data_IF_784856705713
#
_entry.id   IF_784856705713
#
_cell.length_a   1.000
_cell.length_b   1.000
_cell.length_c   1.000
_cell.angle_alpha   90.00
_cell.angle_beta   90.00
_cell.angle_gamma   90.00
#
_symmetry.space_group_name_H-M   'P 1'
#
loop_
_entity.id
_entity.type
_entity.pdbx_description
1 polymer ?
#
# COMPACT_ATOMS: atom_id res chain seq x y z
N UNK A 1 -52.27 -5.97 -16.66
CA UNK A 1 -51.57 -4.91 -16.86
C UNK A 1 -50.45 -3.68 -16.16
N UNK A 2 -50.30 -4.71 -14.81
CA UNK A 2 -49.42 -4.06 -13.47
C UNK A 2 -47.96 -4.48 -13.84
N UNK A 3 -47.54 -5.77 -14.40
CA UNK A 3 -46.00 -6.25 -14.62
C UNK A 3 -45.41 -5.40 -15.86
N UNK A 4 -46.00 -5.07 -16.64
CA UNK A 4 -45.04 -4.41 -17.93
C UNK A 4 -44.87 -3.10 -17.05
N UNK A 5 -45.31 -2.04 -16.51
CA UNK A 5 -45.37 -1.08 -16.15
C UNK A 5 -44.29 -0.85 -14.85
N UNK A 6 -44.20 -2.15 -13.82
CA UNK A 6 -43.00 -2.23 -12.86
C UNK A 6 -41.94 -2.46 -13.50
N UNK A 7 -41.43 -3.37 -14.79
CA UNK A 7 -40.43 -3.38 -15.17
C UNK A 7 -39.79 -2.32 -15.66
N UNK A 8 -40.98 -1.62 -16.11
CA UNK A 8 -39.91 -0.05 -16.51
C UNK A 8 -39.86 0.92 -15.85
N UNK A 9 -40.54 1.14 -14.60
CA UNK A 9 -39.67 1.68 -13.40
C UNK A 9 -38.43 1.42 -13.33
N UNK A 10 -38.00 -0.05 -12.84
CA UNK A 10 -36.92 -0.44 -12.47
C UNK A 10 -36.27 -0.57 -13.26
N UNK A 11 -36.06 -0.17 -14.65
CA UNK A 11 -35.53 -0.22 -15.92
C UNK A 11 -34.83 1.39 -15.81
N UNK A 12 -35.94 2.39 -15.54
CA UNK A 12 -35.66 3.99 -15.35
C UNK A 12 -35.14 4.15 -14.26
N UNK A 13 -34.73 3.66 -13.06
CA UNK A 13 -34.26 3.39 -11.67
C UNK A 13 -32.84 3.51 -12.25
N UNK A 14 -32.61 2.16 -13.07
CA UNK A 14 -31.05 1.70 -13.33
C UNK A 14 -30.36 2.46 -14.21
N UNK A 15 -31.47 3.19 -15.16
CA UNK A 15 -30.47 4.32 -15.85
C UNK A 15 -30.73 5.52 -15.35
N UNK A 16 -30.84 5.80 -14.51
CA UNK A 16 -30.94 7.54 -13.35
C UNK A 16 -29.54 6.79 -12.42
N UNK A 17 -29.12 5.53 -12.45
CA UNK A 17 -27.81 5.19 -11.34
C UNK A 17 -26.96 5.16 -12.46
N UNK A 18 -26.92 4.55 -13.20
CA UNK A 18 -25.76 4.40 -14.17
C UNK A 18 -25.57 6.06 -14.61
N UNK A 19 -26.26 6.82 -15.17
CA UNK A 19 -26.26 8.20 -15.50
C UNK A 19 -25.57 9.19 -14.40
N UNK A 20 -26.00 8.60 -12.91
CA UNK A 20 -25.63 9.60 -11.94
C UNK A 20 -24.11 8.98 -11.49
N UNK A 21 -23.82 7.79 -11.46
CA UNK A 21 -22.28 7.44 -11.28
C UNK A 21 -22.00 7.72 -12.63
N UNK A 22 -21.96 8.01 -13.80
CA UNK A 22 -21.41 8.78 -14.91
C UNK A 22 -21.30 10.32 -15.17
N UNK A 23 -22.11 11.08 -14.22
CA UNK A 23 -21.83 12.15 -13.38
C UNK A 23 -21.32 12.66 -13.02
N UNK A 24 -20.97 11.72 -11.85
CA UNK A 24 -19.82 11.68 -10.68
C UNK A 24 -18.31 11.49 -11.24
N UNK A 25 -18.47 10.60 -12.26
CA UNK A 25 -16.99 10.11 -13.10
C UNK A 25 -16.63 11.75 -14.06
N UNK A 26 -17.47 12.75 -14.77
CA UNK A 26 -16.99 13.67 -15.30
C UNK A 26 -17.46 15.03 -14.38
N UNK A 27 -17.45 15.21 -13.11
CA UNK A 27 -17.24 16.47 -12.44
C UNK A 27 -16.33 16.37 -11.11
N UNK A 28 -15.30 15.40 -11.55
CA UNK A 28 -13.49 15.29 -10.50
C UNK A 28 -12.88 16.74 -10.86
N UNK A 29 -13.70 18.01 -11.54
CA UNK A 29 -12.73 19.33 -11.89
C UNK A 29 -12.80 20.07 -10.81
N UNK A 30 -11.21 19.51 -9.99
CA UNK A 30 -9.91 20.48 -9.31
C UNK A 30 -10.45 22.04 -9.23
N UNK A 31 -10.39 22.54 -7.63
CA UNK A 31 -10.04 23.47 -7.98
C UNK A 31 -8.85 23.23 -6.60
N UNK A 32 -7.99 24.02 -7.36
CA UNK A 32 -6.68 24.51 -6.21
C UNK A 32 -5.61 23.00 -5.64
N UNK A 33 -4.30 22.87 -5.90
CA UNK A 33 -3.12 23.68 -6.64
C UNK A 33 -2.27 23.46 -7.35
N UNK A 34 -1.46 24.11 -8.59
CA UNK A 34 -0.48 22.91 -9.91
C UNK A 34 0.53 22.27 -9.21
N UNK A 35 0.24 21.25 -9.96
CA UNK A 35 1.54 20.80 -10.54
C UNK A 35 1.31 19.31 -11.39
N UNK A 36 1.01 19.66 -12.76
CA UNK A 36 0.95 18.71 -13.51
C UNK A 36 2.00 17.57 -13.33
N UNK A 37 1.89 16.15 -12.87
CA UNK A 37 2.24 15.30 -12.91
C UNK A 37 2.29 14.51 -13.55
N UNK A 38 2.76 14.00 -14.89
CA UNK A 38 2.14 12.75 -15.70
C UNK A 38 1.90 11.49 -15.32
N UNK A 39 1.25 10.85 -16.08
CA UNK A 39 -0.22 9.73 -15.86
C UNK A 39 1.30 8.71 -16.23
N UNK A 40 1.50 8.29 -15.50
CA UNK A 40 1.97 7.40 -14.80
C UNK A 40 0.88 6.48 -13.56
N UNK A 41 0.64 5.37 -13.60
CA UNK A 41 -0.69 4.48 -12.74
C UNK A 41 -0.51 4.44 -11.25
N UNK A 42 -0.72 5.97 -10.98
CA UNK A 42 -1.08 6.46 -9.85
C UNK A 42 -1.27 5.68 -8.62
N UNK A 43 -0.30 5.45 -7.70
CA UNK A 43 -0.46 4.66 -6.30
C UNK A 43 -0.92 5.61 -6.18
N UNK A 44 -2.58 5.46 -5.90
CA UNK A 44 -3.40 6.56 -5.13
C UNK A 44 -3.55 6.25 -3.83
N UNK A 45 -2.80 7.42 -2.93
CA UNK A 45 -2.87 7.61 -1.86
C UNK A 45 -4.06 7.67 -1.38
N UNK A 46 -4.85 7.07 -0.17
CA UNK A 46 -5.79 7.57 0.43
C UNK A 46 -5.75 9.09 1.18
N UNK A 47 -6.62 9.85 1.69
CA UNK A 47 -6.80 10.52 2.74
C UNK A 47 -7.03 10.05 3.97
N UNK A 48 -5.99 9.35 5.17
CA UNK A 48 -6.56 8.79 6.41
C UNK A 48 -6.79 9.62 7.60
N UNK A 49 -7.27 10.18 8.49
CA UNK A 49 -7.24 10.67 9.57
C UNK A 49 -6.29 10.37 10.84
N UNK A 50 -6.16 8.68 10.14
CA UNK A 50 -5.59 7.97 11.69
C UNK A 50 -4.90 7.33 11.30
N UNK A 51 -3.80 6.85 11.82
CA UNK A 51 -2.40 6.66 11.14
C UNK A 51 -2.21 4.67 11.03
N UNK A 52 -2.57 4.08 12.48
CA UNK A 52 -2.93 2.85 12.61
C UNK A 52 -4.14 2.84 12.78
N UNK A 53 -5.25 1.56 12.35
CA UNK A 53 -6.46 1.12 12.85
C UNK A 53 -6.28 -0.75 12.97
N UNK A 54 -6.03 -1.15 13.66
CA UNK A 54 -6.24 -2.73 14.03
C UNK A 54 -7.77 -3.45 13.54
N UNK A 55 -7.47 -4.46 12.31
CA UNK A 55 -8.86 -5.23 12.98
C UNK A 55 -9.03 -5.77 14.18
N UNK A 56 -10.62 -5.77 14.40
CA UNK A 56 -10.95 -6.46 15.85
C UNK A 56 -10.58 -7.75 16.06
N UNK A 57 -9.25 -7.55 17.16
CA UNK A 57 -8.77 -8.70 17.74
C UNK A 57 -7.50 -9.36 16.89
N UNK A 58 -6.52 -8.73 15.91
CA UNK A 58 -5.76 -9.05 15.14
C UNK A 58 -4.66 -8.23 15.42
N UNK A 59 -4.57 -7.35 16.42
CA UNK A 59 -3.31 -6.79 16.73
C UNK A 59 -2.10 -7.29 16.83
N UNK A 60 -2.69 -8.82 17.90
CA UNK A 60 -1.11 -9.10 18.22
C UNK A 60 -0.76 -10.11 17.00
N UNK A 61 -1.64 -10.79 16.11
CA UNK A 61 -1.33 -11.52 14.68
C UNK A 61 -0.78 -10.60 13.83
N UNK A 62 -0.77 -8.98 13.69
CA UNK A 62 -0.18 -8.03 13.37
C UNK A 62 1.31 -7.82 13.22
N UNK A 63 1.38 -7.47 14.74
CA UNK A 63 2.93 -7.42 15.58
C UNK A 63 3.50 -8.78 15.18
N UNK A 64 3.04 -9.93 15.22
CA UNK A 64 3.91 -10.85 15.23
C UNK A 64 4.32 -11.30 13.86
N UNK A 65 3.38 -10.78 12.71
CA UNK A 65 3.16 -10.90 11.13
C UNK A 65 4.53 -10.15 10.76
N UNK A 66 4.56 -8.40 10.96
CA UNK A 66 5.20 -7.37 11.31
C UNK A 66 6.77 -7.74 11.87
N UNK A 67 6.88 -8.57 12.69
CA UNK A 67 8.10 -8.86 13.41
C UNK A 67 8.99 -10.39 12.77
N UNK A 68 8.06 -10.99 12.04
CA UNK A 68 8.59 -12.22 11.06
C UNK A 68 9.17 -11.45 9.83
N UNK A 69 8.91 -10.61 8.97
CA UNK A 69 8.86 -9.95 7.75
C UNK A 69 9.57 -9.04 8.32
N UNK A 70 10.30 -8.22 8.80
CA UNK A 70 11.06 -7.71 9.29
C UNK A 70 12.65 -8.19 9.30
N UNK A 71 12.28 -9.42 10.08
CA UNK A 71 13.76 -9.88 10.34
C UNK A 71 13.86 -10.84 9.31
N UNK A 72 12.98 -11.42 8.27
CA UNK A 72 13.04 -11.47 7.38
C UNK A 72 14.05 -10.60 6.15
N UNK A 73 13.51 -9.04 6.12
CA UNK A 73 13.79 -8.59 4.68
C UNK A 73 15.18 -7.99 5.68
N UNK A 74 15.41 -8.22 6.79
CA UNK A 74 16.72 -7.35 7.38
C UNK A 74 18.18 -8.22 6.88
N UNK A 75 18.07 -9.71 7.14
CA UNK A 75 18.71 -10.35 6.44
C UNK A 75 18.92 -10.62 5.42
N UNK A 76 17.97 -10.13 4.31
CA UNK A 76 18.04 -10.65 2.67
C UNK A 76 17.82 -8.81 1.86
N UNK A 77 18.10 -8.05 2.66
CA UNK A 77 18.13 -6.32 2.37
C UNK A 77 19.58 -6.09 1.49
N UNK A 78 21.26 -7.08 2.00
CA UNK A 78 22.17 -6.47 1.36
C UNK A 78 22.12 -7.80 0.65
N UNK A 79 21.45 -8.52 -0.45
CA UNK A 79 22.10 -9.44 -0.98
C UNK A 79 22.67 -8.70 -2.43
N UNK A 80 23.73 -9.96 -3.36
CA UNK A 80 24.35 -9.42 -4.25
C UNK A 80 23.16 -9.31 -5.18
N UNK A 81 23.38 -8.90 -6.50
CA UNK A 81 23.00 -8.88 -7.66
C UNK A 81 22.36 -10.11 -8.12
N UNK A 82 23.17 -11.36 -7.87
CA UNK A 82 22.97 -12.64 -8.42
C UNK A 82 22.19 -13.60 -7.76
N UNK A 83 21.53 -12.87 -6.64
CA UNK A 83 21.30 -13.73 -5.56
C UNK A 83 19.63 -13.61 -5.72
N UNK A 84 19.08 -12.06 -6.51
CA UNK A 84 17.77 -11.75 -6.43
C UNK A 84 16.80 -12.65 -7.07
N UNK A 85 17.50 -13.59 -7.83
CA UNK A 85 16.54 -14.88 -8.63
C UNK A 85 16.12 -15.90 -7.36
N UNK A 86 17.09 -16.62 -6.75
CA UNK A 86 17.17 -17.15 -5.25
C UNK A 86 16.04 -16.36 -4.10
N UNK A 87 15.92 -15.07 -4.48
CA UNK A 87 15.51 -14.18 -3.26
C UNK A 87 13.91 -14.33 -3.68
N UNK A 88 13.71 -13.88 -4.91
CA UNK A 88 12.33 -13.87 -5.29
C UNK A 88 11.62 -15.43 -5.57
N UNK A 89 12.08 -16.61 -5.66
CA UNK A 89 11.90 -18.01 -5.72
C UNK A 89 12.21 -17.97 -4.05
N UNK A 90 12.01 -17.68 -3.42
CA UNK A 90 12.17 -18.58 -2.03
C UNK A 90 10.84 -18.46 -1.43
N UNK A 91 10.94 -19.54 -0.37
CA UNK A 91 9.22 -19.45 0.08
C UNK A 91 9.20 -18.41 1.00
N UNK A 92 10.60 -17.92 1.79
CA UNK A 92 10.28 -16.27 2.43
C UNK A 92 9.48 -15.29 1.65
N UNK A 93 10.33 -15.50 0.43
CA UNK A 93 9.40 -13.88 -0.32
C UNK A 93 7.96 -14.22 -0.84
N UNK A 94 7.91 -15.43 -1.52
CA UNK A 94 6.33 -15.97 -1.20
C UNK A 94 5.28 -15.36 -0.23
N UNK A 95 5.95 -16.01 1.30
CA UNK A 95 5.39 -15.45 2.88
C UNK A 95 5.46 -14.14 2.85
N UNK A 96 6.62 -13.38 2.61
CA UNK A 96 6.07 -11.63 2.44
C UNK A 96 5.25 -11.32 1.72
N UNK A 97 5.27 -11.37 0.07
CA UNK A 97 4.14 -11.15 -0.50
C UNK A 97 2.71 -11.50 0.08
N UNK A 98 2.25 -12.70 0.57
CA UNK A 98 0.96 -13.22 1.35
C UNK A 98 0.91 -12.54 2.77
N UNK A 99 1.83 -12.01 3.37
CA UNK A 99 1.84 -11.18 4.52
C UNK A 99 1.71 -10.02 4.01
N UNK A 100 1.95 -9.30 3.39
CA UNK A 100 1.54 -8.00 2.69
C UNK A 100 0.13 -7.93 2.23
N UNK A 101 -0.34 -8.83 1.46
CA UNK A 101 -1.65 -8.69 1.31
C UNK A 101 -2.37 -8.91 2.24
N UNK A 102 -2.48 -10.06 2.90
CA UNK A 102 -3.08 -10.40 4.28
C UNK A 102 -3.12 -9.25 5.33
N UNK A 103 -2.35 -8.31 5.57
CA UNK A 103 -2.17 -7.23 6.34
C UNK A 103 -3.23 -5.84 5.75
N UNK A 104 -2.76 -5.75 4.48
CA UNK A 104 -4.09 -4.48 4.02
C UNK A 104 -5.75 -5.19 3.90
N UNK A 105 -5.57 -6.98 3.43
CA UNK A 105 -7.37 -7.42 3.70
C UNK A 105 -7.65 -7.56 4.98
N UNK A 106 -6.66 -7.85 6.05
CA UNK A 106 -7.29 -8.47 7.48
C UNK A 106 -6.74 -7.90 8.33
N UNK A 107 -5.67 -8.03 8.02
CA UNK A 107 -4.36 -6.95 9.36
C UNK A 107 -4.92 -5.41 9.82
N UNK A 108 -5.00 -4.69 8.99
CA UNK A 108 -5.52 -3.07 9.53
C UNK A 108 -6.79 -3.13 8.72
N UNK A 109 -7.43 -1.88 9.46
CA UNK A 109 -8.51 -1.35 9.02
C UNK A 109 -8.19 0.39 7.96
N UNK A 110 -9.06 0.67 8.14
CA UNK A 110 -8.86 2.07 7.46
C UNK A 110 -8.10 3.20 8.09
N UNK A 111 -6.84 3.33 7.96
CA UNK A 111 -5.74 4.26 7.84
C UNK A 111 -5.04 4.42 7.40
N UNK A 112 -3.45 5.35 7.92
CA UNK A 112 -2.75 5.79 6.85
C UNK A 112 -1.31 4.87 6.31
N UNK A 113 -1.76 3.48 7.46
CA UNK A 113 -0.32 2.24 7.03
C UNK A 113 -1.07 1.30 6.36
N UNK A 114 -2.26 1.48 5.72
CA UNK A 114 -3.14 1.14 4.21
C UNK A 114 -1.99 1.53 2.87
N UNK A 115 -1.63 2.94 3.05
CA UNK A 115 -0.75 3.41 1.99
C UNK A 115 0.69 2.89 1.87
N UNK A 116 1.15 2.48 3.31
CA UNK A 116 2.22 1.67 3.71
C UNK A 116 2.27 0.56 2.94
N UNK A 117 1.23 -0.46 2.85
CA UNK A 117 0.99 -1.50 2.59
C UNK A 117 0.82 -1.49 0.84
N UNK A 118 -0.20 -0.47 0.69
CA UNK A 118 0.11 -0.04 -1.12
C UNK A 118 1.54 0.35 -1.47
N UNK A 119 2.27 0.78 -0.75
CA UNK A 119 3.45 1.29 -1.03
C UNK A 119 4.81 0.25 -1.04
N UNK A 120 4.64 -1.02 -0.33
CA UNK A 120 4.89 -2.37 0.25
C UNK A 120 5.27 -3.35 -0.86
N UNK A 121 3.71 -3.37 -1.48
CA UNK A 121 3.71 -4.03 -2.72
C UNK A 121 3.85 -3.54 -4.00
N UNK A 122 3.87 -2.20 -4.28
CA UNK A 122 4.43 -2.16 -5.36
C UNK A 122 6.17 -1.83 -5.17
N UNK A 123 6.55 -1.64 -4.14
CA UNK A 123 7.90 -2.17 -4.30
C UNK A 123 8.72 -3.65 -4.27
N UNK A 124 7.48 -4.51 -3.61
CA UNK A 124 7.65 -6.02 -4.13
C UNK A 124 7.78 -6.01 -5.50
N UNK A 125 6.70 -5.46 -6.36
CA UNK A 125 6.72 -5.77 -7.74
C UNK A 125 8.03 -5.33 -8.43
N UNK A 126 8.71 -4.20 -8.12
CA UNK A 126 10.04 -3.84 -8.71
C UNK A 126 11.22 -4.52 -8.64
N UNK A 127 11.16 -4.88 -6.75
CA UNK A 127 12.34 -5.99 -6.91
C UNK A 127 12.09 -7.44 -7.65
N UNK A 128 11.02 -8.18 -7.45
CA UNK A 128 10.89 -9.21 -9.09
C UNK A 128 10.82 -8.82 -10.33
N UNK A 129 10.37 -7.49 -10.79
CA UNK A 129 10.90 -6.82 -12.05
C UNK A 129 12.04 -7.11 -12.59
N UNK A 130 12.78 -6.05 -11.58
CA UNK A 130 13.96 -5.72 -11.92
C UNK A 130 15.18 -5.87 -11.07
N UNK A 131 14.98 -6.56 -9.94
CA UNK A 131 15.95 -7.16 -8.97
C UNK A 131 16.09 -5.48 -8.25
N UNK A 132 15.50 -4.71 -8.07
CA UNK A 132 15.67 -3.20 -8.04
C UNK A 132 16.04 -3.35 -6.13
N UNK A 133 17.56 -3.49 -5.95
CA UNK A 133 18.23 -3.12 -4.83
C UNK A 133 17.40 -2.22 -3.31
N UNK A 134 16.76 -1.34 -4.68
CA UNK A 134 16.51 0.26 -3.61
C UNK A 134 15.40 0.07 -3.53
N UNK A 135 14.77 -0.95 -3.94
CA UNK A 135 13.06 -1.13 -4.02
C UNK A 135 13.11 -2.18 -2.77
N UNK A 136 14.22 -3.11 -2.32
CA UNK A 136 14.29 -3.78 -1.60
C UNK A 136 14.47 -3.11 -0.20
N UNK A 137 15.35 -2.17 -0.34
CA UNK A 137 15.97 -1.58 0.61
C UNK A 137 14.73 -0.42 1.44
N UNK A 138 13.90 -0.33 0.62
CA UNK A 138 12.99 1.06 0.78
C UNK A 138 11.68 -0.62 1.56
N UNK A 139 11.12 -1.63 1.03
CA UNK A 139 10.44 -2.43 1.41
C UNK A 139 10.64 -2.76 3.03
N UNK A 140 12.55 -3.15 3.17
CA UNK A 140 12.97 -3.54 4.34
C UNK A 140 12.76 -2.18 5.72
N UNK A 141 12.68 -0.72 5.14
CA UNK A 141 12.67 0.22 6.20
C UNK A 141 11.23 0.46 6.47
N UNK A 142 11.07 0.12 5.21
CA UNK A 142 8.61 0.64 5.70
C UNK A 142 8.37 -0.40 6.69
N UNK A 143 8.79 -1.64 6.53
CA UNK A 143 9.08 -2.88 7.80
C UNK A 143 9.44 -2.75 9.26
N UNK A 144 10.47 -2.55 8.98
CA UNK A 144 11.11 -1.59 10.47
C UNK A 144 10.53 -0.43 11.16
N UNK A 145 9.96 0.80 10.44
CA UNK A 145 9.50 2.11 11.08
C UNK A 145 8.29 1.36 11.40
N UNK A 146 7.22 0.58 10.57
CA UNK A 146 5.94 0.23 11.44
C UNK A 146 6.07 -0.83 12.50
N UNK A 147 6.95 -1.68 12.40
CA UNK A 147 7.72 -2.52 13.63
C UNK A 147 7.84 -1.64 14.82
N UNK A 148 8.47 -0.87 14.70
CA UNK A 148 9.42 0.02 15.37
C UNK A 148 8.13 0.21 16.20
N UNK A 149 7.56 1.35 15.36
CA UNK A 149 6.44 2.69 16.04
C UNK A 149 5.06 1.56 16.98
N UNK A 150 4.54 0.66 16.63
CA UNK A 150 4.18 -0.26 17.25
C UNK A 150 4.40 -1.31 18.30
N UNK A 151 5.48 -1.63 18.11
CA UNK A 151 6.34 -2.60 19.74
C UNK A 151 6.88 -1.80 20.59
N UNK A 152 7.10 -0.09 20.64
CA UNK A 152 7.80 0.67 21.45
C UNK A 152 9.32 0.17 21.75
N UNK A 153 10.03 0.04 20.46
CA UNK A 153 11.31 -0.34 20.68
C UNK A 153 12.67 0.98 21.01
N UNK A 154 12.86 1.27 22.15
CA UNK A 154 13.79 2.20 22.57
C UNK A 154 15.03 2.55 21.55
N UNK A 155 15.55 2.12 20.63
CA UNK A 155 17.16 1.22 20.43
C UNK A 155 16.83 1.45 18.75
N UNK A 156 16.56 1.13 18.00
CA UNK A 156 16.50 1.19 16.43
C UNK A 156 16.66 2.51 16.14
N UNK A 157 16.96 2.51 14.49
CA UNK A 157 17.13 3.56 13.27
C UNK A 157 15.81 3.48 13.17
N UNK A 158 14.94 4.54 12.72
CA UNK A 158 13.77 4.85 12.29
C UNK A 158 14.14 5.95 11.02
N UNK A 159 13.67 5.55 9.55
CA UNK A 159 13.86 6.31 8.93
C UNK A 159 13.06 7.40 8.39
N UNK A 160 11.69 6.93 9.36
CA UNK A 160 10.35 8.07 8.43
C UNK A 160 9.52 8.22 7.45
N UNK A 161 10.01 6.60 6.61
CA UNK A 161 9.29 6.66 5.37
C UNK A 161 7.98 6.22 5.48
N UNK A 162 7.30 5.93 6.08
CA UNK A 162 6.21 5.35 6.36
C UNK A 162 5.00 6.57 6.35
N UNK A 163 3.77 6.44 5.14
CA UNK A 163 2.88 7.00 6.09
C UNK A 163 2.32 7.88 7.12
N UNK A 164 2.07 6.05 7.75
CA UNK A 164 1.60 6.03 9.19
C UNK A 164 2.81 7.22 10.51
N UNK A 165 3.60 6.99 10.16
CA UNK A 165 4.89 7.41 10.87
C UNK A 165 6.17 8.43 10.97
N UNK A 166 5.89 8.29 9.20
CA UNK A 166 6.78 8.64 8.88
C UNK A 166 6.59 10.85 8.16
N UNK A 167 7.66 11.03 7.80
CA UNK A 167 7.81 12.64 7.44
C UNK A 167 7.45 12.53 6.20
N UNK A 168 6.57 13.78 5.46
CA UNK A 168 5.93 14.15 4.43
C UNK A 168 7.20 14.84 3.57
N UNK A 169 8.80 14.84 4.18
CA UNK A 169 9.95 14.96 3.27
C UNK A 169 10.55 13.60 2.19
N UNK A 170 10.52 12.40 3.25
CA UNK A 170 10.85 10.94 2.81
C UNK A 170 9.56 10.60 2.10
N UNK A 171 8.48 10.22 3.32
CA UNK A 171 7.28 9.98 1.84
C UNK A 171 7.28 10.25 0.06
N UNK A 172 7.76 11.87 0.22
CA UNK A 172 7.34 12.44 -1.08
C UNK A 172 9.11 11.45 -2.01
N UNK A 173 9.78 11.13 -1.20
CA UNK A 173 10.83 10.98 -1.84
C UNK A 173 10.59 9.65 -2.59
N UNK A 174 10.37 8.49 -1.62
CA UNK A 174 9.90 7.45 -1.94
C UNK A 174 8.75 7.26 -2.73
N UNK A 175 7.96 8.23 -3.05
CA UNK A 175 6.31 8.06 -4.28
C UNK A 175 7.02 8.64 -5.23
N UNK A 176 8.10 9.63 -5.05
CA UNK A 176 8.89 10.13 -6.54
C UNK A 176 9.60 9.06 -7.41
N UNK A 177 10.25 8.38 -6.26
CA UNK A 177 11.35 7.11 -6.62
C UNK A 177 10.14 5.77 -7.32
N UNK A 178 9.21 5.57 -6.80
CA UNK A 178 8.13 5.01 -6.90
C UNK A 178 7.18 5.06 -8.36
N UNK A 179 7.42 6.00 -8.27
CA UNK A 179 6.31 6.93 -9.86
C UNK A 179 7.51 6.21 -11.16
N UNK A 180 8.56 7.28 -10.55
CA UNK A 180 9.79 7.15 -11.81
C UNK A 180 10.05 5.72 -12.20
N UNK A 181 9.86 4.51 -11.30
CA UNK A 181 10.28 3.37 -11.95
C UNK A 181 8.99 2.04 -11.81
N UNK A 182 8.15 2.43 -11.50
CA UNK A 182 7.10 1.79 -11.63
C UNK A 182 6.54 1.85 -13.29
#
# INVERSE_FOLDING_TARGET
>A
MKLKTIIKYIFFIFIIAVILHFLDFKEGGRWFSSTQITNIPDIKHEEYEVDVVFTKGERENVLEQLKLQHHYLQKNVAIHPEQYRDLITSDGWKELKSTVHWLKTFGFESGRVLNDMETAEALIHLVERDGDSLSLTYLSRIFNDIHFYLVDSNNQEVWGITHAYGSNREIRRLNKYIEKNY
#
